data_IF_986229689208
#
_entry.id   IF_986229689208
#
_cell.length_a   1.000
_cell.length_b   1.000
_cell.length_c   1.000
_cell.angle_alpha   90.00
_cell.angle_beta   90.00
_cell.angle_gamma   90.00
#
_symmetry.space_group_name_H-M   'P 1'
#
loop_
_entity.id
_entity.type
_entity.pdbx_description
1 polymer ?
#
# COMPACT_ATOMS: atom_id res chain seq x y z
N UNK A 1 -13.10 -7.60 59.69
CA UNK A 1 -11.90 -8.14 60.16
C UNK A 1 -10.60 -9.08 59.48
N UNK A 2 -10.77 -8.28 58.29
CA UNK A 2 -10.12 -9.15 56.53
C UNK A 2 -9.62 -8.00 55.85
N UNK A 3 -8.94 -7.06 56.78
CA UNK A 3 -8.30 -5.64 56.12
C UNK A 3 -7.12 -4.88 57.07
N UNK A 4 -6.08 -5.63 57.49
CA UNK A 4 -5.21 -5.51 58.42
C UNK A 4 -4.13 -6.06 57.81
N UNK A 5 -3.77 -6.31 56.41
CA UNK A 5 -2.73 -7.30 56.47
C UNK A 5 -2.00 -7.75 55.06
N UNK A 6 -2.29 -6.75 54.48
CA UNK A 6 -1.44 -6.13 53.28
C UNK A 6 -0.78 -4.75 53.19
N UNK A 7 -0.24 -4.62 53.90
CA UNK A 7 0.63 -3.43 54.08
C UNK A 7 2.40 -3.54 55.13
N UNK A 8 2.96 -4.40 55.65
CA UNK A 8 3.65 -5.03 55.66
C UNK A 8 4.38 -6.08 54.69
N UNK A 9 4.65 -5.88 53.69
CA UNK A 9 5.81 -6.43 52.98
C UNK A 9 6.33 -5.44 51.57
N UNK A 10 6.06 -4.71 51.68
CA UNK A 10 6.83 -3.89 50.29
C UNK A 10 7.57 -2.29 51.07
N UNK A 11 8.60 -3.06 51.77
CA UNK A 11 9.73 -2.26 52.29
C UNK A 11 11.04 -3.19 52.63
N UNK A 12 12.31 -3.67 51.39
CA UNK A 12 13.15 -3.84 51.89
C UNK A 12 13.86 -4.39 50.50
N UNK A 13 14.54 -3.95 49.81
CA UNK A 13 14.83 -4.33 48.28
C UNK A 13 15.63 -3.10 47.54
N UNK A 14 15.65 -2.01 48.31
CA UNK A 14 16.95 -0.85 47.47
C UNK A 14 18.50 -1.07 48.01
N UNK A 15 19.02 -1.88 47.36
CA UNK A 15 20.20 -2.58 47.68
C UNK A 15 20.85 -2.45 46.21
N UNK A 16 21.43 -1.17 45.76
CA UNK A 16 22.72 -1.42 44.68
C UNK A 16 22.94 -2.54 43.95
N UNK A 17 22.75 -2.52 42.93
CA UNK A 17 23.12 -3.39 41.48
C UNK A 17 24.08 -1.79 40.72
N UNK A 18 24.81 -0.85 40.87
CA UNK A 18 25.55 -0.11 39.76
C UNK A 18 25.83 -1.11 38.99
N UNK A 19 25.47 -1.29 37.60
CA UNK A 19 25.32 -1.94 36.58
C UNK A 19 25.82 -0.55 35.93
N UNK A 20 27.77 -0.48 36.20
CA UNK A 20 28.35 -0.53 35.06
C UNK A 20 27.75 -0.53 33.58
N UNK A 21 27.02 0.50 33.32
CA UNK A 21 26.75 0.70 31.52
C UNK A 21 28.52 1.20 31.37
N UNK A 22 29.16 0.13 31.02
CA UNK A 22 30.51 0.20 29.56
C UNK A 22 29.48 0.92 28.33
N UNK A 23 29.62 1.99 28.21
CA UNK A 23 29.44 2.52 27.17
C UNK A 23 30.34 1.37 26.06
N UNK A 24 29.92 0.53 25.63
CA UNK A 24 30.31 -0.34 24.24
C UNK A 24 30.34 1.10 23.49
N UNK A 25 30.53 2.18 22.99
CA UNK A 25 30.62 2.67 21.78
C UNK A 25 31.28 1.64 20.67
N UNK A 26 30.58 0.42 20.06
CA UNK A 26 31.10 -0.03 19.41
C UNK A 26 31.45 1.20 18.08
N UNK A 27 32.22 2.12 18.25
CA UNK A 27 32.63 2.88 16.96
C UNK A 27 32.76 1.60 15.56
N UNK A 28 31.57 1.09 15.30
CA UNK A 28 31.58 1.24 13.32
C UNK A 28 32.19 1.71 12.80
N UNK A 29 33.64 1.18 12.91
CA UNK A 29 34.68 1.70 11.83
C UNK A 29 33.96 1.91 10.13
N UNK A 30 33.67 2.96 10.39
CA UNK A 30 32.72 3.72 9.19
C UNK A 30 33.35 3.28 7.60
N UNK A 31 34.16 1.97 7.56
CA UNK A 31 34.28 1.59 6.40
C UNK A 31 33.13 2.30 5.18
N UNK A 32 33.72 3.07 4.49
CA UNK A 32 32.79 3.43 3.65
C UNK A 32 31.77 2.80 2.71
N UNK A 33 31.03 2.90 3.31
CA UNK A 33 29.58 2.34 2.86
C UNK A 33 29.51 2.59 1.46
N UNK A 34 29.70 1.70 0.69
CA UNK A 34 29.48 1.85 -0.96
C UNK A 34 27.62 1.56 -0.95
N UNK A 35 27.83 2.50 -2.16
CA UNK A 35 25.85 2.55 -2.56
C UNK A 35 25.63 1.53 -2.59
N UNK A 36 24.65 0.92 -2.08
CA UNK A 36 23.70 -0.18 -2.34
C UNK A 36 23.45 -0.18 -3.96
N UNK A 37 23.70 -2.11 -3.69
CA UNK A 37 22.97 -2.01 -5.35
C UNK A 37 21.28 -1.96 -5.38
N UNK A 38 20.54 -1.91 -6.40
CA UNK A 38 19.52 -1.39 -6.91
C UNK A 38 18.48 -2.23 -6.47
N UNK A 39 18.54 -3.46 -6.58
CA UNK A 39 17.91 -4.80 -6.10
C UNK A 39 18.49 -4.81 -4.43
N UNK A 40 19.55 -4.50 -3.70
CA UNK A 40 19.64 -4.38 -2.00
C UNK A 40 18.61 -3.09 -1.69
N UNK A 41 18.72 -2.14 -2.52
CA UNK A 41 17.57 -0.87 -2.19
C UNK A 41 16.11 -1.43 -1.96
N UNK A 42 15.85 -1.90 -3.12
CA UNK A 42 14.27 -2.15 -3.31
C UNK A 42 14.40 -3.42 -2.19
N UNK A 43 15.06 -4.45 -1.89
CA UNK A 43 14.60 -5.31 -0.78
C UNK A 43 14.67 -4.84 0.11
N UNK A 44 15.56 -3.57 0.31
CA UNK A 44 15.47 -2.99 2.10
C UNK A 44 13.94 -1.85 2.31
N UNK A 45 13.10 -1.56 1.02
CA UNK A 45 12.07 -0.63 0.96
C UNK A 45 11.12 -1.67 0.66
N UNK A 46 10.99 -2.60 0.87
CA UNK A 46 9.88 -3.94 0.43
C UNK A 46 9.69 -4.71 1.71
N UNK A 47 11.01 -4.81 2.49
CA UNK A 47 10.79 -5.80 3.61
C UNK A 47 10.71 -5.11 5.12
N UNK A 48 11.70 -3.95 4.98
CA UNK A 48 12.00 -3.38 6.50
C UNK A 48 11.26 -1.93 6.24
N UNK A 49 10.37 -1.03 5.33
CA UNK A 49 10.09 0.10 5.34
C UNK A 49 8.82 0.44 6.10
N UNK A 50 8.51 1.30 6.97
CA UNK A 50 7.41 1.16 7.73
C UNK A 50 6.07 1.19 7.07
N UNK A 51 6.28 2.25 6.36
CA UNK A 51 5.16 2.35 5.04
C UNK A 51 4.71 0.82 4.50
N UNK A 52 5.42 0.56 3.72
CA UNK A 52 5.21 -1.55 3.45
C UNK A 52 4.30 -1.86 4.40
N UNK A 53 5.30 -2.23 5.53
CA UNK A 53 4.62 -2.68 6.76
C UNK A 53 3.29 -2.35 7.21
N UNK A 54 2.84 -0.87 7.32
CA UNK A 54 1.66 -0.59 7.74
C UNK A 54 0.38 -0.71 6.23
N UNK A 55 1.16 -1.11 4.76
CA UNK A 55 0.17 -1.51 3.82
C UNK A 55 -0.30 -3.02 4.23
N UNK A 56 0.78 -3.87 4.42
CA UNK A 56 0.67 -5.11 4.61
C UNK A 56 -0.14 -5.62 5.40
N UNK A 57 -0.20 -4.03 7.15
CA UNK A 57 -1.05 -4.82 8.12
C UNK A 57 -2.80 -4.77 7.78
N UNK A 58 -3.20 -3.99 6.49
CA UNK A 58 -4.71 -4.00 5.77
C UNK A 58 -4.72 -5.26 5.09
N UNK A 59 -3.94 -5.96 4.67
CA UNK A 59 -4.66 -7.20 4.76
C UNK A 59 -4.96 -8.23 6.06
N UNK A 60 -4.09 -7.89 7.25
CA UNK A 60 -4.90 -8.42 8.14
C UNK A 60 -6.21 -8.07 8.41
N UNK A 61 -6.20 -6.30 8.52
CA UNK A 61 -7.67 -5.68 8.18
C UNK A 61 -8.60 -6.31 7.70
N UNK A 62 -8.13 -6.20 6.53
CA UNK A 62 -9.35 -7.12 5.49
C UNK A 62 -9.77 -8.46 5.99
N UNK A 63 -9.08 -9.35 6.07
CA UNK A 63 -8.73 -10.73 6.47
C UNK A 63 -9.79 -10.63 7.89
N UNK A 64 -9.32 -9.61 9.11
CA UNK A 64 -10.37 -10.08 10.08
C UNK A 64 -11.67 -9.50 9.58
N UNK A 65 -11.83 -8.49 8.87
CA UNK A 65 -13.27 -8.28 8.27
C UNK A 65 -14.18 -9.01 7.59
N UNK A 66 -13.10 -10.04 6.73
CA UNK A 66 -14.11 -11.52 6.15
C UNK A 66 -14.18 -12.36 7.35
N UNK A 67 -13.69 -12.13 8.57
CA UNK A 67 -13.96 -13.18 9.54
C UNK A 67 -15.13 -12.36 10.40
N UNK A 68 -15.07 -11.14 10.80
CA UNK A 68 -16.74 -10.57 11.39
C UNK A 68 -17.54 -10.39 10.26
N UNK A 69 -17.49 -10.95 8.95
CA UNK A 69 -18.68 -11.30 8.08
C UNK A 69 -19.15 -12.66 8.44
N UNK A 70 -18.26 -13.85 8.46
CA UNK A 70 -18.52 -15.16 9.15
C UNK A 70 -19.23 -14.91 10.23
N UNK A 71 -19.04 -14.62 11.25
CA UNK A 71 -19.59 -14.40 12.72
C UNK A 71 -20.85 -14.22 12.37
N UNK A 72 -21.43 -13.74 11.31
CA UNK A 72 -22.35 -13.52 11.54
C UNK A 72 -23.87 -15.09 11.13
N UNK A 73 -23.00 -16.36 10.82
CA UNK A 73 -22.99 -17.78 11.27
C UNK A 73 -22.79 -17.99 12.17
N UNK A 74 -22.21 -17.53 12.92
CA UNK A 74 -22.19 -18.02 14.17
C UNK A 74 -23.40 -18.10 15.03
N UNK A 75 -23.10 -19.43 15.82
CA UNK A 75 -24.05 -19.77 17.04
C UNK A 75 -24.13 -19.22 17.76
N UNK A 76 -25.38 -18.88 18.44
CA UNK A 76 -25.26 -17.79 19.51
C UNK A 76 -26.53 -18.41 20.84
N UNK A 77 -26.33 -17.94 22.25
CA UNK A 77 -26.97 -18.33 22.65
C UNK A 77 -27.80 -17.07 23.19
N UNK A 78 -29.36 -17.15 23.46
CA UNK A 78 -30.50 -16.28 23.97
C UNK A 78 -30.98 -16.55 25.17
N UNK A 79 -30.97 -15.91 26.13
CA UNK A 79 -31.41 -16.33 27.27
C UNK A 79 -33.07 -15.17 27.67
N UNK A 80 -34.08 -15.57 27.88
CA UNK A 80 -35.04 -14.39 27.81
C UNK A 80 -35.78 -15.33 29.62
N UNK A 81 -36.11 -14.38 30.33
CA UNK A 81 -36.49 -14.32 31.76
C UNK A 81 -37.44 -12.96 31.90
N UNK A 82 -39.19 -13.52 32.08
CA UNK A 82 -39.78 -12.95 32.48
C UNK A 82 -40.72 -12.80 33.50
N UNK A 83 -40.63 -12.28 34.22
CA UNK A 83 -41.89 -12.45 35.66
C UNK A 83 -42.78 -11.27 35.71
N UNK A 84 -43.88 -11.49 35.88
CA UNK A 84 -44.62 -10.62 36.48
C UNK A 84 -44.47 -10.10 37.98
N UNK A 85 -44.30 -8.61 37.98
CA UNK A 85 -43.62 -7.97 39.16
C UNK A 85 -44.92 -7.66 39.86
N UNK A 86 -46.13 -7.32 38.98
CA UNK A 86 -47.39 -6.69 39.37
C UNK A 86 -48.32 -6.74 38.29
N UNK A 87 -50.12 -7.65 38.86
CA UNK A 87 -50.94 -7.58 38.23
C UNK A 87 -51.82 -8.27 38.59
N UNK A 88 -52.88 -9.14 37.63
CA UNK A 88 -54.18 -9.33 38.14
C UNK A 88 -53.97 -11.54 37.70
N UNK A 89 -52.64 -11.50 37.79
CA UNK A 89 -51.83 -13.25 37.64
C UNK A 89 -50.50 -13.07 38.18
N UNK A 90 -49.67 -14.06 38.74
CA UNK A 90 -48.77 -14.44 39.27
C UNK A 90 -47.92 -15.32 38.13
N UNK A 91 -47.05 -15.18 37.11
CA UNK A 91 -46.41 -15.90 36.39
C UNK A 91 -45.45 -15.84 35.98
N UNK A 92 -43.90 -16.39 35.69
CA UNK A 92 -42.80 -16.33 35.64
C UNK A 92 -42.13 -17.02 33.96
N UNK A 93 -41.79 -16.74 33.44
CA UNK A 93 -41.29 -18.04 32.95
C UNK A 93 -39.92 -17.49 32.29
N UNK A 94 -38.76 -18.58 32.16
CA UNK A 94 -37.19 -18.27 31.35
C UNK A 94 -37.46 -19.47 30.40
N UNK A 95 -36.56 -18.83 29.19
CA UNK A 95 -36.15 -19.38 28.17
C UNK A 95 -35.01 -19.08 27.46
N UNK A 96 -34.17 -20.50 27.48
CA UNK A 96 -32.81 -21.20 26.96
C UNK A 96 -33.11 -21.41 25.35
N UNK A 97 -32.64 -20.29 24.66
CA UNK A 97 -32.48 -20.72 23.09
C UNK A 97 -30.77 -20.80 22.40
N UNK A 98 -30.95 -22.36 21.56
CA UNK A 98 -29.55 -22.08 20.91
C UNK A 98 -30.09 -21.65 19.57
N UNK A 99 -29.25 -20.89 18.43
CA UNK A 99 -29.43 -20.51 17.19
C UNK A 99 -28.44 -20.93 16.44
N UNK A 100 -28.38 -21.50 15.47
CA UNK A 100 -27.56 -21.43 14.48
C UNK A 100 -28.15 -21.39 13.21
N UNK A 101 -27.31 -19.94 12.58
CA UNK A 101 -28.21 -19.45 11.29
C UNK A 101 -27.40 -20.71 9.88
N UNK A 102 -27.89 -20.86 8.90
CA UNK A 102 -27.33 -21.60 7.70
C UNK A 102 -26.68 -20.69 7.08
N UNK A 103 -25.24 -21.17 6.48
CA UNK A 103 -24.59 -19.97 5.11
C UNK A 103 -24.87 -20.38 4.16
N UNK A 104 -25.57 -21.99 3.86
CA UNK A 104 -25.54 -22.26 2.41
C UNK A 104 -26.83 -21.94 1.82
N UNK A 105 -27.85 -22.18 2.50
CA UNK A 105 -29.28 -21.42 2.52
C UNK A 105 -29.79 -20.21 3.32
N UNK A 106 -30.66 -19.63 3.25
CA UNK A 106 -31.34 -18.51 4.47
C UNK A 106 -32.10 -19.21 4.85
N UNK A 107 -31.83 -19.84 6.38
CA UNK A 107 -32.34 -20.79 7.80
C UNK A 107 -31.72 -20.11 8.05
N UNK A 108 -32.21 -21.24 9.67
CA UNK A 108 -31.55 -21.11 11.20
C UNK A 108 -32.77 -22.71 11.38
N UNK A 109 -31.44 -23.34 11.92
CA UNK A 109 -31.65 -24.62 12.86
C UNK A 109 -31.66 -23.31 14.41
N UNK A 110 -32.78 -24.10 15.66
CA UNK A 110 -32.71 -23.82 16.71
C UNK A 110 -33.22 -24.79 17.51
N UNK A 111 -32.30 -24.71 19.06
CA UNK A 111 -33.23 -25.39 20.13
C UNK A 111 -33.76 -24.77 21.09
N UNK A 112 -34.65 -24.72 21.60
CA UNK A 112 -34.73 -23.89 23.09
C UNK A 112 -35.75 -25.05 23.90
N UNK A 113 -34.98 -24.33 25.28
CA UNK A 113 -35.65 -25.22 26.66
C UNK A 113 -36.10 -23.71 27.39
N UNK A 114 -37.76 -24.02 27.74
CA UNK A 114 -38.46 -23.05 28.70
C UNK A 114 -39.52 -23.78 29.46
N UNK A 115 -39.10 -23.20 30.32
CA UNK A 115 -39.83 -23.40 31.54
C UNK A 115 -40.83 -22.72 32.34
N UNK A 116 -41.29 -22.22 32.96
CA UNK A 116 -42.88 -21.25 33.44
C UNK A 116 -43.35 -22.18 34.54
N UNK A 117 -43.47 -20.65 35.33
CA UNK A 117 -44.23 -21.22 36.47
C UNK A 117 -45.20 -19.82 36.53
N UNK A 118 -46.77 -20.49 37.62
CA UNK A 118 -47.44 -19.53 37.56
C UNK A 118 -48.66 -20.22 36.61
N UNK A 119 -49.80 -19.07 37.26
CA UNK A 119 -51.52 -19.20 36.41
C UNK A 119 -51.52 -18.27 35.35
N UNK A 120 -50.98 -18.48 34.23
CA UNK A 120 -51.54 -17.77 32.95
C UNK A 120 -52.63 -17.64 32.61
N UNK A 121 -53.14 -16.74 31.98
CA UNK A 121 -54.58 -16.64 31.70
C UNK A 121 -54.24 -17.32 30.03
N UNK A 122 -55.67 -18.13 29.36
CA UNK A 122 -55.85 -18.53 28.71
C UNK A 122 -55.04 -18.11 27.46
N UNK A 123 -54.81 -16.80 27.19
CA UNK A 123 -54.40 -15.82 26.79
C UNK A 123 -53.07 -15.83 26.26
N UNK A 124 -52.34 -15.54 27.51
CA UNK A 124 -51.38 -16.31 27.65
C UNK A 124 -50.53 -17.44 27.43
N UNK A 125 -51.39 -18.64 27.29
CA UNK A 125 -51.03 -19.74 27.53
C UNK A 125 -49.94 -20.58 26.75
N UNK A 126 -49.48 -20.15 25.98
CA UNK A 126 -47.90 -20.16 25.47
C UNK A 126 -47.04 -20.18 26.00
N UNK A 127 -46.99 -19.40 27.40
CA UNK A 127 -46.13 -19.73 28.52
C UNK A 127 -46.16 -20.73 29.06
N UNK A 128 -47.30 -21.65 29.26
CA UNK A 128 -47.73 -22.83 30.21
C UNK A 128 -46.72 -23.76 29.46
N UNK A 129 -45.93 -24.19 30.94
CA UNK A 129 -45.11 -25.84 30.70
C UNK A 129 -45.53 -26.92 31.26
N UNK A 130 -45.00 -28.05 31.56
CA UNK A 130 -45.27 -28.99 32.45
C UNK A 130 -44.17 -28.80 33.66
N UNK A 131 -44.18 -29.62 34.79
CA UNK A 131 -43.12 -28.92 36.28
C UNK A 131 -41.62 -29.42 35.60
N UNK A 132 -41.49 -29.89 34.34
CA UNK A 132 -40.05 -30.47 34.12
C UNK A 132 -39.62 -29.02 32.57
N UNK A 133 -40.80 -27.98 32.54
CA UNK A 133 -39.98 -27.53 31.07
C UNK A 133 -40.95 -28.22 29.75
N UNK A 134 -40.39 -26.97 28.52
CA UNK A 134 -40.41 -27.17 26.91
C UNK A 134 -39.34 -27.82 26.58
N UNK A 135 -39.07 -28.83 26.14
CA UNK A 135 -38.00 -28.50 25.06
C UNK A 135 -38.23 -28.52 23.67
N UNK A 136 -37.74 -28.03 22.91
CA UNK A 136 -38.00 -28.13 21.39
C UNK A 136 -37.08 -27.80 20.75
N UNK A 137 -37.20 -28.25 19.37
CA UNK A 137 -36.12 -28.26 18.02
C UNK A 137 -37.05 -27.53 17.42
N UNK A 138 -36.41 -26.92 16.39
CA UNK A 138 -36.63 -26.47 14.78
C UNK A 138 -35.79 -25.40 13.86
N UNK A 139 -36.60 -24.79 13.06
CA UNK A 139 -35.79 -24.34 11.31
C UNK A 139 -36.95 -23.09 11.36
N UNK A 140 -36.41 -22.44 10.53
CA UNK A 140 -36.87 -21.41 10.34
C UNK A 140 -35.88 -21.03 8.76
N UNK A 141 -36.80 -20.38 7.09
CA UNK A 141 -36.52 -20.64 6.41
C UNK A 141 -37.20 -19.62 5.64
N UNK A 142 -36.59 -18.75 4.71
CA UNK A 142 -37.35 -17.73 3.80
C UNK A 142 -37.83 -18.37 2.28
N UNK A 143 -38.79 -18.49 2.50
CA UNK A 143 -39.95 -18.77 0.70
C UNK A 143 -39.43 -17.86 -0.29
N UNK A 144 -39.58 -16.50 -0.68
CA UNK A 144 -39.81 -15.73 -1.34
C UNK A 144 -38.53 -14.84 -1.28
N UNK A 145 -38.67 -13.39 -0.63
CA UNK A 145 -37.65 -12.55 -0.12
C UNK A 145 -36.44 -13.00 1.01
N UNK A 146 -34.97 -12.45 0.55
CA UNK A 146 -33.87 -13.49 1.28
C UNK A 146 -33.88 -14.73 1.19
N UNK A 147 -34.26 -15.51 -0.19
CA UNK A 147 -34.12 -17.42 -0.37
C UNK A 147 -33.02 -17.04 -0.76
N UNK A 148 -32.35 -16.37 -2.15
CA UNK A 148 -31.34 -16.81 -2.97
C UNK A 148 -30.48 -15.98 -2.39
N UNK A 149 -30.42 -14.59 -1.67
CA UNK A 149 -29.89 -13.49 -1.36
C UNK A 149 -30.09 -13.03 -0.22
N UNK A 150 -29.24 -12.67 0.65
CA UNK A 150 -29.84 -12.26 2.19
C UNK A 150 -28.39 -11.00 2.17
N UNK A 151 -28.76 -10.15 3.30
CA UNK A 151 -28.01 -9.32 4.03
C UNK A 151 -26.28 -9.59 4.76
N UNK A 152 -26.52 -11.38 5.26
CA UNK A 152 -25.62 -11.67 6.03
C UNK A 152 -24.77 -12.59 4.71
N UNK A 153 -25.11 -13.21 3.85
CA UNK A 153 -24.73 -13.70 2.58
C UNK A 153 -24.26 -12.16 1.30
N UNK A 154 -24.64 -11.59 1.39
CA UNK A 154 -24.07 -10.19 0.47
C UNK A 154 -22.84 -9.95 1.16
N UNK A 155 -23.07 -9.43 2.68
CA UNK A 155 -22.02 -8.97 3.53
C UNK A 155 -20.57 -10.18 3.74
N UNK A 156 -21.15 -11.39 3.39
CA UNK A 156 -19.53 -12.24 3.24
C UNK A 156 -19.17 -12.25 2.12
N UNK A 157 -19.97 -12.21 0.71
CA UNK A 157 -19.36 -11.91 -0.32
C UNK A 157 -18.66 -11.04 -0.58
N UNK A 158 -19.04 -9.36 -0.48
CA UNK A 158 -18.48 -8.55 -0.06
C UNK A 158 -16.91 -8.21 0.78
N UNK A 159 -17.62 -8.91 1.46
CA UNK A 159 -16.37 -8.94 2.87
C UNK A 159 -14.84 -9.49 1.84
N UNK A 160 -15.23 -10.58 1.21
CA UNK A 160 -14.25 -11.08 0.51
C UNK A 160 -14.07 -10.58 -1.10
N UNK A 161 -14.37 -9.84 -1.29
CA UNK A 161 -14.26 -9.15 -2.46
C UNK A 161 -13.40 -7.90 -2.08
N UNK A 162 -13.82 -7.53 -0.59
CA UNK A 162 -12.94 -6.28 -0.17
C UNK A 162 -11.54 -6.58 -0.24
N UNK A 163 -11.03 -8.00 0.75
CA UNK A 163 -10.08 -8.20 0.69
C UNK A 163 -9.15 -8.44 -0.73
N UNK A 164 -9.63 -8.91 -1.33
CA UNK A 164 -9.12 -8.80 -3.07
C UNK A 164 -8.37 -7.54 -3.68
N UNK A 165 -9.79 -6.65 -3.31
CA UNK A 165 -9.77 -5.14 -3.68
C UNK A 165 -8.46 -4.95 -2.77
N UNK A 166 -8.44 -4.82 -1.82
CA UNK A 166 -7.30 -4.19 -0.79
C UNK A 166 -5.62 -4.92 -1.10
N UNK A 167 -6.25 -6.12 -1.44
CA UNK A 167 -4.65 -6.63 -2.15
C UNK A 167 -3.92 -6.15 -3.79
N UNK A 168 -5.11 -5.71 -4.73
CA UNK A 168 -4.75 -4.77 -5.60
C UNK A 168 -4.38 -3.61 -5.21
N UNK A 169 -5.29 -2.74 -4.34
CA UNK A 169 -4.64 -1.22 -4.00
C UNK A 169 -3.13 -1.80 -3.39
N UNK A 170 -3.28 -2.27 -2.23
CA UNK A 170 -1.53 -2.12 -1.91
C UNK A 170 -0.53 -2.84 -3.00
N UNK A 171 -0.52 -3.55 -4.32
CA UNK A 171 0.13 -3.50 -5.23
C UNK A 171 0.55 -2.09 -5.81
N UNK A 172 -0.75 -1.57 -6.06
CA UNK A 172 -0.50 0.06 -6.54
C UNK A 172 0.23 0.78 -5.76
N UNK A 173 -0.09 0.95 -3.91
CA UNK A 173 0.67 1.79 -3.29
C UNK A 173 2.64 1.86 -3.15
N UNK A 174 2.89 0.48 -3.25
CA UNK A 174 4.03 -0.35 -3.07
C UNK A 174 4.94 -0.05 -4.74
N UNK A 175 4.11 -0.42 -5.57
CA UNK A 175 4.43 -0.14 -6.67
C UNK A 175 4.89 1.69 -7.07
N UNK A 176 3.94 2.67 -6.63
CA UNK A 176 4.51 3.64 -6.45
C UNK A 176 5.30 4.44 -5.90
N UNK A 177 5.43 3.50 -4.60
CA UNK A 177 6.70 3.49 -3.30
C UNK A 177 7.92 3.61 -3.98
N UNK A 178 8.09 2.10 -4.78
CA UNK A 178 9.74 1.93 -5.11
C UNK A 178 9.68 2.72 -6.14
N UNK A 179 8.90 2.85 -7.25
CA UNK A 179 9.28 3.81 -7.94
C UNK A 179 9.91 5.10 -7.82
N UNK A 180 9.37 6.04 -6.87
CA UNK A 180 9.88 7.23 -5.63
C UNK A 180 10.86 7.15 -5.23
N UNK A 181 11.39 5.90 -4.40
CA UNK A 181 12.95 5.24 -3.95
C UNK A 181 13.74 5.36 -5.46
N UNK A 182 13.70 4.57 -5.65
CA UNK A 182 14.58 4.45 -7.36
C UNK A 182 14.76 5.50 -8.08
N UNK A 183 13.88 6.52 -8.46
CA UNK A 183 13.89 7.62 -9.05
C UNK A 183 14.78 8.71 -7.81
N UNK A 184 14.42 8.79 -6.66
CA UNK A 184 15.56 9.43 -5.85
C UNK A 184 16.99 8.64 -5.69
N UNK A 185 17.48 7.43 -5.60
CA UNK A 185 18.31 6.59 -6.30
C UNK A 185 19.23 7.69 -7.14
N UNK A 186 18.53 7.05 -8.44
CA UNK A 186 19.02 7.68 -9.98
C UNK A 186 19.50 9.16 -9.74
N UNK A 187 18.83 10.06 -8.97
CA UNK A 187 18.95 11.09 -8.82
C UNK A 187 20.19 11.76 -8.01
N UNK A 188 20.42 11.37 -7.17
CA UNK A 188 21.57 11.13 -5.99
C UNK A 188 23.01 10.60 -7.13
N UNK A 189 22.93 9.03 -7.80
CA UNK A 189 23.66 8.64 -8.30
C UNK A 189 23.98 9.88 -9.93
N UNK A 190 22.93 10.07 -10.64
CA UNK A 190 23.30 11.45 -11.93
C UNK A 190 24.04 12.68 -10.88
N UNK A 191 23.68 13.00 -9.57
CA UNK A 191 24.46 14.08 -9.04
C UNK A 191 26.19 13.85 -8.68
N UNK A 192 26.09 12.25 -8.12
CA UNK A 192 27.34 11.85 -7.87
C UNK A 192 28.75 12.04 -9.12
N UNK A 193 27.69 11.27 -9.65
CA UNK A 193 28.79 11.52 -11.66
C UNK A 193 28.73 12.60 -11.83
N UNK A 194 28.06 13.41 -11.61
CA UNK A 194 28.51 15.32 -12.31
C UNK A 194 29.63 15.45 -11.49
N UNK A 195 29.83 15.34 -10.00
CA UNK A 195 30.24 15.72 -9.18
C UNK A 195 32.27 15.31 -9.41
N UNK A 196 31.74 14.16 -9.97
CA UNK A 196 33.34 13.05 -10.21
C UNK A 196 33.41 13.64 -11.60
N UNK A 197 33.10 13.91 -12.83
CA UNK A 197 33.53 14.63 -13.92
C UNK A 197 33.74 16.05 -13.60
N UNK A 198 33.56 16.98 -12.86
CA UNK A 198 33.23 18.36 -12.85
C UNK A 198 34.91 18.33 -11.87
N UNK A 199 34.73 17.66 -10.78
CA UNK A 199 36.34 17.39 -10.34
C UNK A 199 37.85 16.73 -11.08
N UNK A 200 37.42 15.84 -11.54
CA UNK A 200 38.75 15.52 -12.54
C UNK A 200 38.78 16.08 -13.94
N UNK A 201 37.86 17.45 -14.32
CA UNK A 201 38.97 18.80 -14.94
C UNK A 201 39.12 19.48 -14.17
N UNK A 202 38.70 19.96 -12.94
CA UNK A 202 39.52 20.45 -12.21
C UNK A 202 40.61 20.47 -11.28
N UNK A 203 41.15 18.97 -11.66
CA UNK A 203 42.39 18.58 -11.38
C UNK A 203 43.26 19.04 -12.27
N UNK A 204 42.79 18.83 -13.63
CA UNK A 204 43.95 19.07 -14.38
C UNK A 204 43.61 20.34 -14.93
N UNK A 205 43.03 21.47 -14.29
CA UNK A 205 43.41 22.87 -13.79
C UNK A 205 44.21 23.54 -13.24
N UNK A 206 44.10 22.95 -12.02
CA UNK A 206 45.09 22.83 -10.81
C UNK A 206 46.59 22.80 -11.62
N UNK A 207 47.02 21.85 -12.36
CA UNK A 207 48.98 21.86 -12.82
C UNK A 207 49.00 22.94 -13.75
N UNK A 208 47.90 23.20 -14.59
CA UNK A 208 47.64 24.57 -15.50
C UNK A 208 48.16 25.75 -15.14
N UNK A 209 47.59 26.01 -13.46
CA UNK A 209 47.66 27.28 -13.10
C UNK A 209 48.84 27.53 -12.77
N UNK A 210 49.94 26.68 -11.76
CA UNK A 210 50.76 26.04 -11.77
C UNK A 210 52.16 26.83 -12.77
N UNK A 211 51.89 26.18 -13.80
CA UNK A 211 52.50 26.40 -14.81
C UNK A 211 52.52 27.56 -15.83
N UNK A 212 51.33 27.99 -15.51
CA UNK A 212 50.29 29.17 -15.92
C UNK A 212 51.45 30.66 -14.87
N UNK A 213 51.13 29.94 -14.12
CA UNK A 213 52.22 31.32 -12.69
C UNK A 213 53.35 31.72 -13.01
N UNK A 214 53.86 30.53 -13.21
CA UNK A 214 55.53 30.05 -13.80
C UNK A 214 56.12 31.32 -14.93
N UNK A 215 54.88 30.92 -15.94
CA UNK A 215 55.07 31.51 -17.25
C UNK A 215 55.16 32.96 -16.87
N UNK A 216 53.95 33.53 -16.47
CA UNK A 216 54.00 35.45 -15.94
C UNK A 216 55.07 35.63 -14.63
N UNK A 217 55.41 34.72 -13.85
CA UNK A 217 56.53 35.86 -13.40
C UNK A 217 57.68 35.40 -13.95
N UNK A 218 57.51 34.59 -15.02
CA UNK A 218 59.01 34.91 -16.30
C UNK A 218 58.92 36.05 -17.03
N UNK A 219 57.97 36.41 -17.60
CA UNK A 219 57.45 37.89 -18.13
C UNK A 219 57.24 37.34 -19.35
N UNK A 220 56.63 36.10 -19.25
CA UNK A 220 56.50 35.62 -20.94
C UNK A 220 54.77 35.97 -21.00
N UNK A 221 54.20 35.88 -20.33
CA UNK A 221 52.55 36.45 -20.32
C UNK A 221 52.41 37.45 -19.46
N UNK A 222 50.94 37.90 -19.88
CA UNK A 222 50.51 38.88 -19.40
C UNK A 222 49.82 38.68 -17.92
N UNK A 223 50.11 39.69 -16.74
CA UNK A 223 48.99 38.91 -15.42
C UNK A 223 47.71 38.65 -15.93
N UNK A 224 46.65 39.56 -16.87
CA UNK A 224 45.19 39.30 -17.41
C UNK A 224 45.21 37.75 -17.70
N UNK A 225 45.88 37.50 -17.90
CA UNK A 225 45.77 35.87 -18.65
C UNK A 225 45.86 35.08 -17.14
N UNK A 226 46.25 34.89 -16.24
CA UNK A 226 46.46 34.30 -14.83
C UNK A 226 44.84 34.65 -14.02
N UNK A 227 44.41 35.91 -14.22
CA UNK A 227 43.49 36.44 -13.34
C UNK A 227 42.60 35.88 -14.20
N UNK A 228 42.21 35.71 -15.67
CA UNK A 228 40.90 35.20 -16.52
C UNK A 228 41.03 33.47 -15.98
N UNK A 229 41.54 32.97 -15.87
CA UNK A 229 42.26 31.51 -15.87
C UNK A 229 41.76 31.21 -14.13
N UNK A 230 42.03 32.50 -13.03
CA UNK A 230 41.90 31.76 -12.09
C UNK A 230 39.81 32.36 -11.92
N UNK A 231 39.65 33.00 -12.53
CA UNK A 231 38.13 33.25 -12.38
C UNK A 231 37.51 31.98 -13.15
N UNK A 232 37.94 31.35 -13.90
CA UNK A 232 37.49 30.26 -15.03
C UNK A 232 37.29 29.14 -13.79
N UNK A 233 38.47 28.89 -13.11
CA UNK A 233 38.29 28.00 -12.06
C UNK A 233 37.89 28.29 -10.68
N UNK A 234 37.41 29.41 -10.57
CA UNK A 234 36.58 29.59 -9.37
C UNK A 234 35.14 29.40 -9.91
N UNK A 235 34.41 29.73 -11.21
CA UNK A 235 32.96 28.93 -11.38
C UNK A 235 33.30 28.02 -11.86
N UNK A 236 34.07 26.81 -11.69
CA UNK A 236 34.14 25.13 -11.82
C UNK A 236 33.61 24.92 -10.63
N UNK A 237 34.70 25.71 -8.90
CA UNK A 237 34.79 25.61 -8.22
C UNK A 237 33.25 25.27 -7.47
N UNK A 238 32.55 26.45 -7.98
CA UNK A 238 31.41 27.30 -7.84
C UNK A 238 30.57 25.83 -8.17
N UNK A 239 30.72 25.39 -9.21
CA UNK A 239 29.53 24.50 -10.02
C UNK A 239 29.65 23.24 -9.32
N UNK A 240 30.73 22.72 -8.26
CA UNK A 240 30.94 21.74 -8.09
C UNK A 240 30.25 21.52 -6.37
N UNK A 241 30.46 22.99 -5.63
CA UNK A 241 29.71 23.46 -4.68
C UNK A 241 28.25 22.93 -4.82
N UNK A 242 27.59 23.55 -5.62
CA UNK A 242 26.27 23.26 -6.21
C UNK A 242 25.79 21.80 -6.53
N UNK A 243 26.81 21.25 -7.13
CA UNK A 243 26.81 19.64 -7.72
C UNK A 243 26.79 18.94 -6.40
N UNK A 244 27.94 19.09 -5.06
CA UNK A 244 27.83 18.43 -3.92
C UNK A 244 26.29 18.82 -3.47
N UNK A 245 26.12 19.83 -3.33
CA UNK A 245 24.80 20.16 -2.87
C UNK A 245 23.65 19.45 -3.01
N UNK A 246 23.02 19.17 -4.52
CA UNK A 246 22.41 18.18 -4.76
C UNK A 246 22.76 17.11 -4.32
N UNK A 247 23.76 16.20 -4.54
CA UNK A 247 24.30 15.27 -4.15
C UNK A 247 23.73 14.45 -2.57
N UNK A 248 24.15 15.51 -1.81
CA UNK A 248 24.09 15.45 -0.23
C UNK A 248 22.79 15.96 -0.17
N UNK A 249 22.15 16.21 -0.43
CA UNK A 249 20.25 16.43 -0.27
C UNK A 249 19.61 15.38 -0.77
N UNK A 250 20.32 14.71 -2.41
CA UNK A 250 19.32 13.27 -2.51
C UNK A 250 19.92 11.96 -1.73
N UNK A 251 21.44 11.93 -1.10
CA UNK A 251 21.53 10.85 -0.24
C UNK A 251 21.21 11.27 0.89
N UNK A 252 20.42 12.45 1.60
CA UNK A 252 19.28 12.35 2.59
C UNK A 252 18.14 11.72 2.23
N UNK A 253 17.71 12.37 1.05
CA UNK A 253 16.33 11.74 0.69
C UNK A 253 16.03 10.57 0.25
N UNK A 254 17.40 9.45 0.14
CA UNK A 254 17.63 8.39 0.16
C UNK A 254 17.56 7.70 1.43
N UNK A 255 17.95 8.18 2.62
CA UNK A 255 18.12 7.74 4.10
C UNK A 255 16.52 7.79 4.38
N UNK A 256 15.36 8.08 3.85
CA UNK A 256 14.01 7.60 3.94
C UNK A 256 13.71 6.57 3.63
N UNK A 257 14.05 6.16 2.55
CA UNK A 257 13.39 5.22 1.75
C UNK A 257 14.62 3.52 2.05
N UNK A 258 15.97 3.99 2.39
CA UNK A 258 16.67 2.62 2.94
C UNK A 258 16.98 2.44 3.98
N UNK A 259 16.62 1.42 4.31
CA UNK A 259 16.15 0.83 5.79
C UNK A 259 17.20 -0.12 6.42
N UNK A 260 17.35 -0.43 7.65
CA UNK A 260 18.34 -1.45 8.34
C UNK A 260 17.05 -2.64 8.57
N UNK A 261 17.18 -3.73 8.63
CA UNK A 261 16.41 -5.05 8.87
C UNK A 261 15.42 -4.30 10.32
N UNK A 262 15.88 -3.34 11.09
CA UNK A 262 15.33 -2.70 12.40
C UNK A 262 14.39 -1.67 12.44
N UNK A 263 14.46 -1.63 10.63
CA UNK A 263 14.00 -0.36 10.36
C UNK A 263 13.99 1.19 10.33
N UNK A 264 15.35 0.81 10.98
CA UNK A 264 16.27 2.29 11.52
C UNK A 264 16.63 2.90 9.90
N UNK A 265 16.30 4.32 10.02
CA UNK A 265 16.82 5.16 8.30
C UNK A 265 18.43 4.59 8.38
N UNK A 266 18.90 4.16 7.14
CA UNK A 266 20.24 4.34 6.68
C UNK A 266 20.92 4.82 5.89
N UNK A 267 21.87 5.74 6.49
CA UNK A 267 22.26 7.18 5.64
C UNK A 267 23.01 6.95 4.76
N UNK A 268 23.39 7.27 3.39
CA UNK A 268 24.26 6.84 2.20
C UNK A 268 25.34 8.14 3.13
N UNK A 269 26.63 7.22 2.94
CA UNK A 269 27.88 8.26 3.68
C UNK A 269 28.91 7.95 1.84
N UNK A 270 28.10 7.00 1.12
CA UNK A 270 29.36 7.23 -0.37
C UNK A 270 29.07 8.70 -0.90
N UNK A 271 30.18 9.24 -1.27
CA UNK A 271 30.06 10.30 -2.05
C UNK A 271 30.81 10.10 -3.32
N UNK A 272 30.99 8.54 -3.73
CA UNK A 272 31.64 8.19 -5.17
C UNK A 272 30.10 7.51 -5.43
N UNK A 273 29.42 7.42 -6.74
CA UNK A 273 29.01 6.59 -7.35
C UNK A 273 29.67 5.08 -7.31
N UNK A 274 28.64 3.90 -7.54
CA UNK A 274 29.28 2.77 -7.96
C UNK A 274 29.73 2.93 -9.58
N UNK A 275 30.90 2.20 -9.85
CA UNK A 275 30.93 2.47 -11.75
C UNK A 275 30.15 1.71 -12.80
N UNK A 276 30.17 0.59 -12.14
CA UNK A 276 28.84 -0.25 -12.97
C UNK A 276 27.53 -0.02 -11.86
N UNK A 277 26.62 0.75 -12.77
CA UNK A 277 25.07 0.18 -12.06
C UNK A 277 24.52 -0.83 -13.00
N UNK A 278 24.09 -1.47 -11.76
CA UNK A 278 23.31 -2.75 -12.57
C UNK A 278 21.58 -2.39 -12.58
N UNK A 279 21.20 -2.28 -14.02
CA UNK A 279 20.03 -1.42 -13.97
C UNK A 279 19.47 -2.70 -14.59
N UNK A 280 18.06 -3.11 -13.53
CA UNK A 280 17.29 -4.14 -13.39
C UNK A 280 16.16 -4.23 -14.37
N UNK A 281 15.97 -2.60 -14.75
CA UNK A 281 14.69 -2.24 -15.90
C UNK A 281 15.14 -1.71 -17.56
N UNK A 282 15.83 -2.88 -17.83
CA UNK A 282 16.01 -2.42 -19.43
C UNK A 282 15.27 -2.97 -20.03
N UNK A 283 14.86 -1.81 -20.85
CA UNK A 283 13.71 -2.10 -21.89
C UNK A 283 14.15 -2.75 -23.20
N UNK A 284 13.50 -3.81 -23.66
CA UNK A 284 13.74 -3.98 -24.72
C UNK A 284 12.74 -4.86 -25.87
N UNK A 285 12.44 -5.09 -26.90
CA UNK A 285 11.38 -5.07 -27.43
C UNK A 285 10.54 -6.57 -27.06
N UNK A 286 10.88 -7.48 -26.30
CA UNK A 286 10.55 -8.22 -25.77
C UNK A 286 9.82 -8.01 -24.38
N UNK A 287 10.60 -6.97 -23.48
CA UNK A 287 9.72 -6.56 -22.32
C UNK A 287 9.17 -5.61 -22.41
N UNK A 288 8.91 -4.97 -23.69
CA UNK A 288 8.06 -3.93 -23.89
C UNK A 288 6.99 -4.44 -24.00
N UNK A 289 6.69 -5.34 -25.31
CA UNK A 289 5.33 -6.22 -25.02
C UNK A 289 4.97 -6.66 -23.99
N UNK A 290 5.78 -7.44 -23.04
CA UNK A 290 5.05 -8.02 -21.83
C UNK A 290 4.72 -6.32 -20.53
N UNK A 291 5.37 -5.30 -20.62
CA UNK A 291 5.11 -4.10 -19.98
C UNK A 291 3.56 -3.61 -20.53
N UNK A 292 3.30 -3.62 -21.97
CA UNK A 292 2.36 -3.26 -22.78
C UNK A 292 0.74 -4.36 -22.35
N UNK A 293 1.32 -5.41 -22.49
CA UNK A 293 0.49 -6.50 -22.04
C UNK A 293 -0.15 -6.60 -20.56
N UNK A 294 0.93 -5.95 -19.65
CA UNK A 294 0.55 -5.40 -18.13
C UNK A 294 -0.84 -4.85 -18.12
N UNK A 295 -1.03 -3.50 -18.49
CA UNK A 295 -1.85 -2.74 -18.47
C UNK A 295 -3.10 -3.13 -18.39
N UNK A 296 -3.59 -4.62 -19.01
CA UNK A 296 -4.86 -4.79 -18.79
C UNK A 296 -4.82 -5.80 -17.87
N UNK A 297 -4.19 -5.83 -17.03
CA UNK A 297 -4.07 -6.39 -15.48
C UNK A 297 -4.04 -5.56 -14.53
N UNK A 298 -3.84 -3.85 -14.85
CA UNK A 298 -3.13 -2.98 -13.92
C UNK A 298 -4.27 -3.49 -12.47
N UNK A 299 -3.66 -3.09 -11.46
CA UNK A 299 -4.14 -3.19 -10.19
C UNK A 299 -4.91 -2.33 -9.90
N UNK A 300 -5.10 -0.90 -10.13
CA UNK A 300 -6.11 0.34 -10.33
C UNK A 300 -7.78 -0.57 -11.29
N UNK A 301 -7.36 -1.09 -12.22
CA UNK A 301 -8.85 -1.79 -12.64
C UNK A 301 -9.35 -2.75 -12.32
N UNK A 302 -8.14 -3.37 -11.49
CA UNK A 302 -8.75 -4.80 -10.56
C UNK A 302 -9.05 -4.81 -9.29
N UNK A 303 -9.24 -3.54 -9.24
CA UNK A 303 -9.95 -2.50 -7.76
C UNK A 303 -11.16 -1.92 -8.44
N UNK A 304 -11.45 -1.59 -9.50
CA UNK A 304 -12.71 -0.78 -10.00
C UNK A 304 -13.57 -2.17 -10.63
N UNK A 305 -12.79 -3.45 -11.10
CA UNK A 305 -13.80 -4.52 -11.35
C UNK A 305 -14.26 -4.93 -10.07
N UNK A 306 -13.85 -5.02 -8.86
CA UNK A 306 -14.09 -5.89 -7.69
C UNK A 306 -15.30 -4.79 -7.38
N UNK A 307 -15.32 -3.31 -7.44
CA UNK A 307 -15.73 -2.82 -6.70
C UNK A 307 -17.19 -2.62 -7.50
N UNK A 308 -16.94 -2.84 -8.85
CA UNK A 308 -18.76 -3.56 -9.73
C UNK A 308 -19.31 -4.46 -9.36
N UNK A 309 -18.55 -5.60 -8.56
CA UNK A 309 -19.14 -6.79 -8.82
C UNK A 309 -19.74 -6.47 -6.94
N UNK A 310 -18.69 -5.67 -5.91
CA UNK A 310 -19.57 -5.12 -4.69
C UNK A 310 -20.85 -4.71 -5.07
N UNK A 311 -20.68 -3.40 -5.88
CA UNK A 311 -21.90 -2.79 -6.31
C UNK A 311 -23.64 -4.09 -7.19
N UNK A 312 -23.05 -4.96 -7.97
CA UNK A 312 -24.07 -5.73 -8.38
C UNK A 312 -24.59 -6.60 -7.11
N UNK A 313 -23.54 -7.20 -6.39
CA UNK A 313 -24.20 -8.28 -5.30
C UNK A 313 -25.28 -7.40 -4.37
N UNK A 314 -25.70 -5.80 -4.36
CA UNK A 314 -26.16 -4.98 -3.14
C UNK A 314 -27.15 -4.44 -4.81
N UNK A 315 -27.46 -4.53 -5.71
CA UNK A 315 -27.82 -4.09 -7.03
C UNK A 315 -29.08 -5.76 -6.76
N UNK A 316 -28.12 -6.49 -6.62
CA UNK A 316 -29.35 -8.12 -6.39
C UNK A 316 -30.19 -8.24 -5.44
N UNK A 317 -29.29 -7.49 -4.07
CA UNK A 317 -29.82 -8.11 -2.74
C UNK A 317 -30.77 -6.33 -2.75
N UNK A 318 -30.97 -5.62 -3.00
CA UNK A 318 -32.31 -4.89 -3.39
C UNK A 318 -33.06 -4.84 -4.34
N UNK A 319 -32.96 -5.52 -5.50
CA UNK A 319 -34.13 -6.59 -5.99
C UNK A 319 -34.43 -7.79 -5.30
N UNK A 320 -34.03 -8.40 -4.50
CA UNK A 320 -34.77 -9.07 -3.56
C UNK A 320 -35.68 -8.45 -2.56
N UNK A 321 -35.14 -7.22 -2.25
CA UNK A 321 -35.94 -6.61 -0.76
C UNK A 321 -37.38 -5.91 -1.59
N UNK A 322 -37.28 -5.90 -2.85
CA UNK A 322 -38.69 -6.02 -3.67
C UNK A 322 -39.24 -7.23 -3.52
N UNK A 323 -38.99 -8.54 -3.24
CA UNK A 323 -40.15 -9.25 -3.15
C UNK A 323 -40.57 -9.66 -1.62
N UNK A 324 -42.00 -9.67 -1.78
CA UNK A 324 -43.11 -10.00 -0.47
C UNK A 324 -41.77 -11.43 0.82
N UNK A 325 -41.76 -10.61 1.92
CA UNK A 325 -41.43 -11.49 2.59
C UNK A 325 -42.64 -12.45 3.11
N UNK A 326 -41.79 -14.04 2.64
CA UNK A 326 -42.65 -15.19 3.35
C UNK A 326 -41.76 -16.23 4.25
N UNK A 327 -41.85 -16.41 5.67
CA UNK A 327 -40.93 -17.43 6.08
C UNK A 327 -41.81 -18.32 6.60
N UNK A 328 -41.09 -19.87 6.75
CA UNK A 328 -42.17 -21.03 7.40
C UNK A 328 -40.95 -20.88 8.65
N UNK A 329 -41.44 -21.57 9.42
CA UNK A 329 -41.53 -21.96 10.59
C UNK A 329 -41.97 -23.45 11.18
N UNK A 330 -40.69 -24.16 10.98
CA UNK A 330 -41.30 -25.86 11.33
C UNK A 330 -40.45 -26.28 12.88
N UNK A 331 -41.48 -26.47 13.84
CA UNK A 331 -40.64 -27.09 15.39
C UNK A 331 -41.25 -28.26 15.84
N UNK A 332 -40.11 -29.05 16.64
CA UNK A 332 -41.10 -30.21 17.40
C UNK A 332 -40.79 -29.67 18.68
N UNK A 333 -41.57 -30.06 19.65
CA UNK A 333 -41.77 -29.76 20.98
C UNK A 333 -42.32 -31.07 22.07
N UNK A 334 -41.48 -31.02 23.31
CA UNK A 334 -42.69 -32.29 24.02
C UNK A 334 -42.20 -31.36 25.79
N UNK A 335 -43.02 -31.33 26.48
CA UNK A 335 -43.30 -30.70 27.59
C UNK A 335 -42.56 -32.15 28.76
N UNK A 336 -42.13 -31.98 29.54
CA UNK A 336 -41.32 -32.92 30.43
C UNK A 336 -41.87 -32.77 31.77
N UNK A 337 -41.92 -33.50 32.88
CA UNK A 337 -42.68 -33.59 34.07
C UNK A 337 -44.03 -33.88 34.31
N UNK A 338 -44.95 -33.32 35.45
CA UNK A 338 -46.22 -33.47 35.68
C UNK A 338 -46.77 -32.15 35.73
N UNK A 339 -48.21 -32.16 35.22
CA UNK A 339 -49.41 -30.98 35.11
C UNK A 339 -50.51 -31.60 34.32
N UNK A 340 -51.11 -30.20 33.58
CA UNK A 340 -52.26 -30.39 33.15
C UNK A 340 -51.93 -31.32 31.46
N UNK A 341 -52.91 -32.37 31.79
CA UNK A 341 -53.02 -33.15 30.47
C UNK A 341 -53.04 -32.94 29.31
N UNK A 342 -53.22 -31.55 29.03
CA UNK A 342 -53.41 -31.29 27.73
C UNK A 342 -51.55 -30.57 27.03
N UNK A 343 -51.09 -30.58 27.95
CA UNK A 343 -49.32 -30.31 27.68
C UNK A 343 -48.58 -31.80 27.36
N UNK A 344 -49.33 -32.47 27.62
CA UNK A 344 -48.50 -34.09 27.79
C UNK A 344 -48.36 -34.27 26.21
N UNK A 345 -47.28 -35.08 25.78
CA UNK A 345 -47.64 -35.59 24.44
C UNK A 345 -46.02 -34.86 23.50
N UNK A 346 -46.09 -34.77 22.13
CA UNK A 346 -45.11 -34.49 21.41
C UNK A 346 -45.89 -33.68 20.30
N UNK A 347 -45.68 -32.59 20.61
CA UNK A 347 -46.22 -31.41 19.41
C UNK A 347 -44.90 -30.70 18.14
N UNK A 348 -46.23 -31.23 17.16
CA UNK A 348 -45.46 -30.33 16.21
C UNK A 348 -45.99 -29.12 15.89
N UNK A 349 -44.90 -27.86 15.29
CA UNK A 349 -45.81 -26.60 14.91
C UNK A 349 -45.17 -26.44 13.63
N UNK A 350 -46.46 -25.70 12.61
CA UNK A 350 -45.95 -24.95 11.51
C UNK A 350 -46.46 -23.94 11.50
N UNK A 351 -45.41 -22.93 11.30
CA UNK A 351 -46.02 -21.35 11.65
C UNK A 351 -45.17 -20.51 9.95
N UNK A 352 -47.00 -19.95 9.82
CA UNK A 352 -46.12 -19.55 7.78
C UNK A 352 -46.32 -17.71 8.65
N UNK A 353 -45.33 -17.03 8.38
CA UNK A 353 -45.39 -15.29 7.95
C UNK A 353 -45.18 -14.65 7.17
N UNK A 354 -46.01 -14.39 6.83
CA UNK A 354 -46.03 -13.26 5.30
C UNK A 354 -46.07 -11.65 5.78
N UNK A 355 -45.35 -10.80 4.85
CA UNK A 355 -45.41 -9.73 5.06
C UNK A 355 -44.77 -8.96 3.85
N UNK A 356 -45.55 -8.03 3.37
CA UNK A 356 -45.35 -6.91 2.02
C UNK A 356 -45.53 -5.34 2.51
N UNK A 357 -44.76 -4.87 2.35
CA UNK A 357 -44.76 -3.11 2.34
C UNK A 357 -45.57 -2.34 0.98
N UNK A 358 -46.74 -2.03 1.18
CA UNK A 358 -47.47 -1.78 -0.04
C UNK A 358 -47.00 -0.72 -0.72
N UNK A 359 -46.20 0.01 0.05
CA UNK A 359 -45.79 1.54 -0.97
C UNK A 359 -44.15 0.90 -1.52
N UNK A 360 -43.41 0.19 -1.03
CA UNK A 360 -42.46 -0.53 -1.57
C UNK A 360 -40.92 0.89 -1.84
N UNK A 361 -41.19 1.84 -1.20
CA UNK A 361 -40.57 2.96 -1.69
C UNK A 361 -39.20 3.29 -1.42
N UNK A 362 -38.93 2.34 -0.46
CA UNK A 362 -37.26 3.08 0.24
C UNK A 362 -36.52 1.46 -0.63
N UNK A 363 -36.91 0.45 -0.92
CA UNK A 363 -36.56 -0.68 -2.07
C UNK A 363 -36.22 0.11 -3.16
N UNK A 364 -36.87 0.24 -3.97
CA UNK A 364 -37.48 1.12 -5.24
C UNK A 364 -35.87 2.03 -5.28
N UNK A 365 -36.05 3.29 -4.38
CA UNK A 365 -35.32 4.03 -4.32
C UNK A 365 -33.67 3.43 -4.13
N UNK A 366 -33.39 2.70 -3.43
CA UNK A 366 -32.26 1.55 -3.19
C UNK A 366 -31.68 1.35 -4.57
N UNK A 367 -32.48 0.62 -5.31
CA UNK A 367 -32.28 -0.14 -6.51
C UNK A 367 -31.77 0.82 -7.41
N UNK A 368 -32.88 2.13 -7.35
CA UNK A 368 -32.14 2.92 -8.06
C UNK A 368 -30.87 3.99 -7.96
N UNK A 369 -30.62 4.01 -6.30
CA UNK A 369 -29.38 5.04 -6.67
C UNK A 369 -28.26 3.84 -6.70
N UNK A 370 -28.32 2.28 -6.59
CA UNK A 370 -27.31 1.04 -7.19
C UNK A 370 -27.14 1.01 -8.32
N UNK A 371 -28.44 1.00 -9.26
CA UNK A 371 -28.06 0.59 -10.60
C UNK A 371 -27.19 2.03 -11.15
N UNK A 372 -27.71 3.27 -10.53
CA UNK A 372 -26.96 4.52 -11.23
C UNK A 372 -25.42 4.51 -10.81
N UNK A 373 -25.28 3.81 -9.37
CA UNK A 373 -24.49 3.84 -9.02
C UNK A 373 -22.80 2.54 -10.27
N UNK A 374 -23.52 1.74 -10.34
CA UNK A 374 -23.42 0.75 -10.92
C UNK A 374 -23.05 1.22 -12.53
N UNK A 375 -23.92 2.16 -13.11
CA UNK A 375 -23.51 2.86 -14.48
C UNK A 375 -22.41 3.70 -14.55
N UNK A 376 -22.14 4.62 -13.03
CA UNK A 376 -20.98 5.47 -12.79
C UNK A 376 -20.01 4.42 -12.53
N UNK A 377 -19.41 3.80 -12.27
CA UNK A 377 -18.82 2.58 -11.98
C UNK A 377 -18.10 2.26 -13.61
N UNK A 378 -19.18 1.47 -14.54
CA UNK A 378 -18.95 0.90 -15.91
C UNK A 378 -18.44 2.07 -16.21
N UNK A 379 -18.91 3.60 -16.49
CA UNK A 379 -18.24 4.93 -17.39
C UNK A 379 -16.41 5.06 -16.54
N UNK A 380 -16.23 5.02 -14.99
CA UNK A 380 -15.04 5.35 -14.54
C UNK A 380 -14.07 3.95 -15.05
N UNK A 381 -14.20 2.94 -14.50
CA UNK A 381 -13.35 1.98 -15.07
C UNK A 381 -13.15 2.33 -16.67
N UNK A 382 -13.98 2.82 -17.77
CA UNK A 382 -13.60 2.72 -18.95
C UNK A 382 -12.67 4.14 -18.99
N UNK A 383 -12.92 5.08 -18.45
CA UNK A 383 -12.28 6.24 -18.06
C UNK A 383 -10.88 5.80 -17.83
N UNK A 384 -10.67 4.98 -16.84
CA UNK A 384 -9.36 4.65 -15.75
C UNK A 384 -8.57 3.85 -16.56
N UNK A 385 -9.30 2.86 -17.84
CA UNK A 385 -8.67 2.22 -18.76
C UNK A 385 -8.24 2.95 -19.63
N UNK A 386 -8.60 3.91 -20.47
CA UNK A 386 -8.16 4.93 -21.05
C UNK A 386 -7.31 6.14 -20.41
N UNK A 387 -7.19 5.96 -19.21
CA UNK A 387 -6.58 6.85 -18.48
C UNK A 387 -4.42 6.53 -18.48
N UNK A 388 -5.14 5.57 -18.11
CA UNK A 388 -3.82 3.55 -17.55
C UNK A 388 -2.91 3.72 -19.43
N UNK A 389 -3.65 3.93 -20.22
CA UNK A 389 -3.20 3.26 -21.68
C UNK A 389 -2.39 4.93 -22.01
N UNK A 390 -2.98 6.06 -21.99
CA UNK A 390 -2.56 7.15 -22.22
C UNK A 390 -1.02 7.41 -21.71
N UNK A 391 -1.24 7.37 -20.26
CA UNK A 391 -0.22 7.37 -19.31
C UNK A 391 1.08 6.26 -20.01
N UNK A 392 0.49 5.19 -20.03
CA UNK A 392 1.74 4.28 -20.51
C UNK A 392 2.58 4.82 -21.88
N UNK A 393 1.43 5.06 -22.85
CA UNK A 393 1.90 5.01 -24.34
C UNK A 393 2.41 7.19 -24.18
N UNK A 394 2.33 7.90 -23.24
CA UNK A 394 3.44 8.86 -22.47
C UNK A 394 4.94 8.48 -22.65
N UNK A 395 4.79 7.85 -21.28
CA UNK A 395 6.08 6.98 -20.89
C UNK A 395 6.66 6.73 -22.13
N UNK A 396 6.07 5.62 -22.99
CA UNK A 396 6.85 4.99 -24.56
C UNK A 396 7.53 6.15 -25.35
N UNK A 397 6.61 6.85 -25.24
CA UNK A 397 7.10 8.53 -26.14
C UNK A 397 8.28 8.50 -25.17
N UNK A 398 8.41 9.17 -24.38
CA UNK A 398 9.48 9.81 -23.44
C UNK A 398 10.61 8.87 -23.33
N UNK A 399 10.39 7.51 -23.65
CA UNK A 399 11.56 6.58 -23.58
C UNK A 399 11.93 6.35 -24.60
N UNK A 400 11.59 6.60 -26.08
CA UNK A 400 12.50 6.52 -27.32
C UNK A 400 12.59 7.67 -27.17
N UNK A 401 12.61 8.96 -27.04
CA UNK A 401 12.97 10.43 -27.55
C UNK A 401 14.30 10.15 -26.16
N UNK A 402 14.43 9.88 -24.78
CA UNK A 402 15.33 9.78 -24.43
C UNK A 402 16.68 9.10 -24.51
N UNK A 403 16.05 7.34 -25.39
CA UNK A 403 17.19 7.17 -26.41
C UNK A 403 17.67 7.94 -26.95
N UNK A 404 17.31 8.44 -27.92
CA UNK A 404 17.63 9.69 -28.76
C UNK A 404 18.86 10.29 -28.58
N UNK A 405 17.99 10.87 -27.56
CA UNK A 405 18.56 12.36 -26.86
C UNK A 405 20.24 11.94 -26.00
N UNK A 406 20.23 10.61 -25.66
CA UNK A 406 21.02 10.00 -24.92
C UNK A 406 22.40 9.41 -25.90
N UNK A 407 21.82 8.91 -26.98
CA UNK A 407 23.04 8.60 -27.98
C UNK A 407 23.54 9.91 -28.61
N UNK A 408 22.48 10.80 -28.88
CA UNK A 408 23.05 12.30 -29.69
C UNK A 408 24.28 13.01 -28.63
N UNK A 409 23.87 12.78 -27.35
CA UNK A 409 24.34 13.97 -26.23
C UNK A 409 26.01 13.18 -26.09
N UNK A 410 25.69 11.55 -26.09
CA UNK A 410 27.00 10.86 -26.10
C UNK A 410 28.05 11.14 -27.23
N UNK A 411 27.50 11.33 -28.48
CA UNK A 411 28.37 11.79 -29.83
C UNK A 411 28.64 13.25 -29.39
N UNK A 412 27.95 14.17 -28.78
CA UNK A 412 27.99 15.76 -29.11
C UNK A 412 29.40 15.83 -27.47
N UNK A 413 28.99 15.30 -26.41
CA UNK A 413 30.47 14.86 -25.32
C UNK A 413 31.97 14.30 -26.21
N UNK A 414 31.48 13.25 -26.78
CA UNK A 414 32.68 12.60 -27.61
C UNK A 414 33.77 14.04 -28.17
N UNK A 415 32.76 14.40 -29.28
CA UNK A 415 33.27 15.52 -29.99
C UNK A 415 33.85 16.90 -29.20
N UNK A 416 33.12 17.14 -28.10
CA UNK A 416 34.00 18.36 -27.17
C UNK A 416 35.00 18.10 -26.84
N UNK A 417 34.76 16.74 -25.91
CA UNK A 417 36.45 16.20 -25.84
C UNK A 417 37.19 16.54 -26.39
N UNK A 418 37.54 15.91 -28.25
CA UNK A 418 38.49 16.06 -28.80
C UNK A 418 38.39 17.45 -29.34
N UNK A 419 37.68 18.05 -29.09
CA UNK A 419 38.08 19.72 -29.27
C UNK A 419 39.05 20.34 -28.44
N UNK A 420 38.44 20.26 -27.48
CA UNK A 420 39.37 20.51 -25.84
C UNK A 420 40.42 20.41 -25.89
N UNK A 421 40.58 18.91 -26.46
CA UNK A 421 41.88 17.92 -26.05
C UNK A 421 42.92 19.02 -27.52
N UNK A 422 42.74 18.85 -28.53
CA UNK A 422 43.14 19.47 -30.03
C UNK A 422 43.87 21.08 -29.24
N UNK A 423 42.87 21.53 -29.06
CA UNK A 423 42.91 23.07 -28.71
C UNK A 423 43.89 23.00 -27.17
N UNK A 424 43.79 22.12 -26.06
CA UNK A 424 44.83 22.11 -25.31
C UNK A 424 46.44 22.29 -26.04
N UNK A 425 46.95 21.03 -27.00
CA UNK A 425 47.74 21.04 -27.95
C UNK A 425 48.35 21.93 -28.66
N UNK A 426 47.31 22.87 -29.31
CA UNK A 426 47.48 24.47 -29.92
C UNK A 426 47.91 25.11 -29.29
N UNK A 427 47.36 25.11 -27.87
CA UNK A 427 47.75 26.11 -27.14
C UNK A 427 49.16 26.25 -26.21
N UNK A 428 50.05 25.14 -25.97
CA UNK A 428 51.07 24.48 -25.76
C UNK A 428 51.64 24.15 -26.78
N UNK A 429 51.61 24.30 -27.54
CA UNK A 429 52.61 24.41 -29.22
C UNK A 429 52.97 26.07 -29.24
N UNK A 430 51.65 27.24 -28.38
CA UNK A 430 51.82 28.38 -28.95
C UNK A 430 50.89 28.82 -30.10
N UNK A 431 50.29 28.12 -30.65
CA UNK A 431 49.30 28.36 -32.30
C UNK A 431 47.97 28.97 -31.34
N UNK A 432 47.59 29.20 -30.10
CA UNK A 432 46.06 29.43 -29.60
C UNK A 432 45.89 30.12 -28.54
N UNK A 433 44.82 31.04 -28.09
CA UNK A 433 45.26 31.89 -27.21
C UNK A 433 44.18 30.94 -25.62
N UNK A 434 44.55 31.94 -24.38
CA UNK A 434 43.63 31.10 -23.33
C UNK A 434 41.77 30.95 -23.52
N UNK A 435 41.54 32.41 -24.29
CA UNK A 435 40.51 32.65 -24.51
C UNK A 435 39.51 30.95 -25.12
N UNK A 436 39.88 30.71 -25.77
CA UNK A 436 39.70 30.10 -26.74
C UNK A 436 39.79 27.97 -26.17
N UNK A 437 40.81 28.52 -25.77
CA UNK A 437 41.26 27.19 -24.68
C UNK A 437 40.41 27.13 -23.50
N UNK A 438 39.74 28.30 -22.37
CA UNK A 438 38.96 28.64 -21.78
C UNK A 438 37.56 28.22 -22.60
N UNK A 439 37.12 28.71 -23.27
CA UNK A 439 35.82 28.15 -24.26
C UNK A 439 35.80 26.70 -24.64
N UNK A 440 36.43 26.12 -25.06
CA UNK A 440 36.17 24.71 -25.13
C UNK A 440 36.43 23.80 -23.96
N UNK A 441 36.95 23.92 -22.93
CA UNK A 441 37.27 23.12 -21.73
C UNK A 441 35.80 23.75 -21.24
N UNK A 442 35.02 24.69 -21.20
CA UNK A 442 33.60 25.15 -20.73
C UNK A 442 33.08 24.18 -21.10
N UNK A 443 32.77 23.98 -22.76
CA UNK A 443 31.76 23.51 -23.85
C UNK A 443 32.23 22.21 -23.45
N UNK A 444 33.67 21.32 -23.18
CA UNK A 444 33.33 20.07 -22.97
C UNK A 444 32.41 19.80 -21.75
N UNK A 445 32.95 20.68 -20.60
CA UNK A 445 31.80 20.09 -19.25
C UNK A 445 30.45 20.28 -19.39
N UNK A 446 30.03 21.30 -20.15
CA UNK A 446 28.61 21.49 -20.43
C UNK A 446 28.08 20.31 -21.06
N UNK A 447 28.89 19.59 -22.16
CA UNK A 447 28.72 18.54 -22.55
C UNK A 447 28.48 17.57 -22.18
N UNK A 448 29.56 17.07 -21.11
CA UNK A 448 29.55 15.61 -20.11
C UNK A 448 28.57 15.63 -19.33
N UNK A 449 28.27 17.39 -18.65
CA UNK A 449 27.04 17.09 -18.20
C UNK A 449 25.71 16.50 -18.68
N UNK A 450 25.66 17.21 -20.31
CA UNK A 450 24.54 16.86 -20.58
C UNK A 450 24.11 15.26 -21.14
N UNK A 451 25.55 14.73 -20.93
CA UNK A 451 25.43 13.29 -21.61
C UNK A 451 24.99 12.67 -20.28
N UNK A 452 25.65 13.04 -19.03
CA UNK A 452 25.07 12.34 -17.74
C UNK A 452 23.74 12.38 -17.59
N UNK A 453 23.35 13.64 -17.66
CA UNK A 453 22.07 14.12 -17.58
C UNK A 453 21.31 12.79 -18.49
N UNK A 454 20.88 13.26 -20.01
CA UNK A 454 20.76 12.23 -21.08
C UNK A 454 20.57 10.89 -20.45
N UNK A 455 21.66 9.93 -19.99
CA UNK A 455 21.77 8.76 -19.89
C UNK A 455 20.66 8.35 -18.06
N UNK A 456 20.32 9.29 -17.61
CA UNK A 456 20.04 8.74 -16.19
C UNK A 456 18.66 9.20 -16.42
N UNK A 457 18.64 10.63 -17.49
CA UNK A 457 16.76 10.33 -18.22
C UNK A 457 16.47 9.53 -18.92
N UNK A 458 17.09 8.60 -19.50
CA UNK A 458 16.84 7.51 -20.06
C UNK A 458 16.30 6.49 -18.90
N UNK A 459 17.04 6.09 -17.54
CA UNK A 459 16.86 4.88 -16.81
C UNK A 459 15.82 5.66 -16.38
N UNK A 460 15.49 6.58 -16.29
CA UNK A 460 14.01 7.44 -15.50
C UNK A 460 12.67 6.60 -16.19
N UNK A 461 13.23 7.08 -17.88
CA UNK A 461 12.30 6.80 -18.50
C UNK A 461 11.93 5.09 -18.58
N UNK A 462 12.96 4.39 -18.49
CA UNK A 462 12.34 3.17 -18.32
C UNK A 462 11.90 2.81 -17.04
N UNK A 463 12.28 2.95 -15.88
CA UNK A 463 11.66 3.17 -15.08
C UNK A 463 10.22 3.47 -14.41
N UNK A 464 10.11 4.63 -15.37
CA UNK A 464 8.55 5.10 -15.87
C UNK A 464 7.39 4.01 -16.25
N UNK A 465 7.93 3.57 -17.43
CA UNK A 465 7.35 2.59 -18.46
C UNK A 465 6.98 1.24 -17.13
N UNK A 466 7.95 0.42 -16.31
CA UNK A 466 7.58 -0.32 -15.28
C UNK A 466 6.60 0.08 -14.06
N UNK A 467 6.44 1.25 -14.09
CA UNK A 467 5.74 1.93 -13.09
C UNK A 467 4.31 2.12 -13.91
N UNK A 468 4.02 2.57 -14.93
CA UNK A 468 2.52 2.64 -15.69
C UNK A 468 2.55 1.36 -15.84
N UNK A 469 3.13 0.14 -16.66
CA UNK A 469 2.81 -1.21 -15.92
C UNK A 469 2.12 -1.62 -14.83
N UNK A 470 2.66 -1.08 -14.13
CA UNK A 470 2.52 -1.54 -12.27
C UNK A 470 3.22 -3.03 -12.20
N UNK A 471 5.11 -2.91 -12.80
CA UNK A 471 5.46 -4.15 -12.82
C UNK A 471 6.37 -3.62 -11.74
N UNK A 472 6.60 -2.83 -11.28
CA UNK A 472 8.41 -2.41 -10.27
C UNK A 472 7.75 -3.45 -8.80
N UNK A 473 6.59 -3.96 -8.64
CA UNK A 473 6.78 -4.82 -7.42
C UNK A 473 5.26 -5.72 -8.02
N UNK A 474 5.62 -7.29 -7.69
CA UNK A 474 4.52 -8.24 -7.97
C UNK A 474 4.59 -8.85 -6.51
N UNK A 475 3.26 -8.96 -6.21
CA UNK A 475 2.62 -9.57 -5.21
C UNK A 475 2.86 -10.96 -5.18
N UNK A 476 3.98 -11.58 -4.60
CA UNK A 476 4.28 -13.01 -4.40
C UNK A 476 2.96 -13.78 -3.60
#
# INVERSE_FOLDING_TARGET
MIAREIKSRIRLGFLALGAVLSANSVAQTLGELQAPTIDEFIESMTQYHPYVMAINEGNYQAAAELEIARSSFDPFIEQKTNSRVTGYYDGSSASQRFTKPIEDFNGSVFSEYRIADGDFPSYEGGYDTLSGGEASVGMTFSLLQNREIDKRRTELRNAGLASAQWRAQATSLINDFIYKGIAEYISWYESALQVEAVNGLLANAAEREKALTTRVEKGDLANVILTEFRANILQQRLLVAELKQKRDVHAQMLAFYWRTPQGDMKRLNATTPPKDLHWPFWVGSAELSKLRQSINNHPELNVMRLEQEVVGNKVQLANNALLPKLDIKASVARDIGSGPNTLEGTESKLGLSFSYPLGNRKAKAERSQLTSKQRELTHKLVSTQQAIQQRFEQAYVYWIQAKDIAELQTENAALARTLSRVEKTRFDAGDSDMFILNARAQSEIRAQMKEITARVDLLKAELRLYREAAMLYTAN
#
